data_IF_104659005557
#
_entry.id   IF_104659005557
#
_cell.length_a   1.000
_cell.length_b   1.000
_cell.length_c   1.000
_cell.angle_alpha   90.00
_cell.angle_beta   90.00
_cell.angle_gamma   90.00
#
_symmetry.space_group_name_H-M   'P 1'
#
loop_
_entity.id
_entity.type
_entity.pdbx_description
1 polymer ?
#
# COMPACT_ATOMS: atom_id res chain seq x y z
N UNK A 1 -36.89 -9.25 84.58
CA UNK A 1 -35.16 -8.70 83.56
C UNK A 1 -34.25 -9.53 83.01
N UNK A 2 -34.61 -9.29 81.60
CA UNK A 2 -34.08 -10.48 80.56
C UNK A 2 -33.04 -9.55 79.88
N UNK A 3 -31.53 -10.44 79.80
CA UNK A 3 -30.37 -9.61 78.75
C UNK A 3 -30.83 -9.81 77.79
N UNK A 4 -30.79 -8.91 76.63
CA UNK A 4 -30.30 -8.62 74.99
C UNK A 4 -29.14 -9.40 74.57
N UNK A 5 -29.14 -10.45 73.75
CA UNK A 5 -28.11 -10.82 73.17
C UNK A 5 -27.89 -10.01 71.80
N UNK A 6 -26.77 -9.21 71.35
CA UNK A 6 -26.52 -8.33 70.58
C UNK A 6 -25.46 -9.37 69.48
N UNK A 7 -25.76 -9.76 68.78
CA UNK A 7 -25.14 -10.43 67.25
C UNK A 7 -24.55 -9.60 66.72
N UNK A 8 -22.78 -9.32 67.06
CA UNK A 8 -22.19 -8.59 65.94
C UNK A 8 -21.76 -9.76 64.55
N UNK A 9 -22.16 -8.93 63.63
CA UNK A 9 -21.91 -9.88 62.01
C UNK A 9 -20.62 -9.19 62.00
N UNK A 10 -19.51 -10.19 61.43
CA UNK A 10 -18.14 -9.52 61.33
C UNK A 10 -18.00 -9.13 59.67
N UNK A 11 -18.44 -7.59 59.78
CA UNK A 11 -17.84 -6.59 58.14
C UNK A 11 -16.52 -7.10 57.57
N UNK A 12 -15.77 -7.73 58.21
CA UNK A 12 -14.75 -7.73 57.34
C UNK A 12 -14.19 -8.91 56.16
N UNK A 13 -14.99 -10.32 56.68
CA UNK A 13 -14.71 -11.34 55.80
C UNK A 13 -15.92 -10.99 54.56
N UNK A 14 -17.20 -9.71 54.37
CA UNK A 14 -18.17 -9.65 53.66
C UNK A 14 -17.19 -9.09 52.16
N UNK A 15 -16.41 -7.89 52.86
CA UNK A 15 -15.75 -6.85 51.62
C UNK A 15 -14.56 -7.75 51.18
N UNK A 16 -13.81 -8.97 51.55
CA UNK A 16 -13.21 -9.91 51.15
C UNK A 16 -13.75 -10.58 49.84
N UNK A 17 -15.09 -11.13 50.30
CA UNK A 17 -15.41 -11.74 49.37
C UNK A 17 -16.20 -10.72 47.96
N UNK A 18 -16.73 -9.92 48.14
CA UNK A 18 -16.70 -8.79 47.46
C UNK A 18 -15.91 -8.49 46.33
N UNK A 19 -14.82 -8.12 47.24
CA UNK A 19 -13.30 -7.67 46.51
C UNK A 19 -12.59 -8.94 45.81
N UNK A 20 -12.56 -10.44 45.71
CA UNK A 20 -12.55 -11.86 45.19
C UNK A 20 -13.05 -11.56 43.92
N UNK A 21 -14.76 -11.48 44.25
CA UNK A 21 -15.73 -11.68 43.13
C UNK A 21 -15.18 -10.83 41.88
N UNK A 22 -15.30 -9.59 42.33
CA UNK A 22 -14.97 -8.49 41.63
C UNK A 22 -13.29 -8.64 40.68
N UNK A 23 -12.57 -9.38 41.35
CA UNK A 23 -11.28 -9.78 40.81
C UNK A 23 -11.48 -10.63 39.81
N UNK A 24 -12.36 -11.54 40.29
CA UNK A 24 -12.62 -13.00 39.66
C UNK A 24 -13.63 -12.29 37.57
N UNK A 25 -14.65 -11.43 38.21
CA UNK A 25 -14.86 -10.35 36.83
C UNK A 25 -14.47 -9.82 35.85
N UNK A 26 -13.17 -8.92 36.29
CA UNK A 26 -12.24 -8.31 35.69
C UNK A 26 -11.48 -9.12 34.85
N UNK A 27 -11.06 -10.41 35.72
CA UNK A 27 -10.48 -11.83 34.77
C UNK A 27 -10.99 -12.44 34.01
N UNK A 28 -12.22 -12.82 34.22
CA UNK A 28 -12.86 -13.25 33.51
C UNK A 28 -13.37 -12.11 32.07
N UNK A 29 -13.65 -10.69 32.07
CA UNK A 29 -13.38 -10.29 30.81
C UNK A 29 -12.64 -9.76 30.30
N UNK A 30 -11.48 -9.40 30.86
CA UNK A 30 -10.12 -9.60 30.22
C UNK A 30 -9.64 -11.25 29.50
N UNK A 31 -9.78 -12.19 29.89
CA UNK A 31 -10.09 -13.62 29.36
C UNK A 31 -11.04 -13.85 28.14
N UNK A 32 -12.04 -12.87 28.14
CA UNK A 32 -13.18 -12.76 26.95
C UNK A 32 -13.00 -11.63 25.79
N UNK A 33 -11.91 -10.62 25.99
CA UNK A 33 -10.72 -10.39 25.20
C UNK A 33 -10.47 -11.13 23.93
N UNK A 34 -11.13 -11.33 22.89
CA UNK A 34 -10.17 -12.04 21.75
C UNK A 34 -10.16 -10.44 20.60
N UNK A 35 -8.76 -10.31 20.54
CA UNK A 35 -7.96 -9.66 19.71
C UNK A 35 -8.87 -9.51 18.38
N UNK A 36 -9.72 -8.37 18.63
CA UNK A 36 -10.14 -7.71 17.04
C UNK A 36 -9.50 -7.82 15.52
N UNK A 37 -9.59 -9.11 15.34
CA UNK A 37 -8.86 -8.89 14.37
C UNK A 37 -9.58 -8.06 13.19
N UNK A 38 -9.42 -6.60 12.93
CA UNK A 38 -10.31 -6.31 11.87
C UNK A 38 -10.44 -6.56 10.82
N UNK A 39 -11.50 -6.97 10.36
CA UNK A 39 -12.33 -7.18 9.41
C UNK A 39 -11.84 -6.58 8.37
N UNK A 40 -10.81 -6.56 7.62
CA UNK A 40 -10.46 -6.01 5.98
C UNK A 40 -12.76 -5.97 5.45
N UNK A 41 -13.05 -4.20 5.58
CA UNK A 41 -14.10 -4.26 4.90
C UNK A 41 -14.17 -3.54 3.96
N UNK A 42 -13.88 -4.03 2.25
CA UNK A 42 -13.54 -3.49 1.42
C UNK A 42 -14.44 -3.32 0.97
N UNK A 43 -15.54 -2.14 0.86
CA UNK A 43 -16.21 -1.25 0.34
C UNK A 43 -15.87 -0.65 -1.32
N UNK A 44 -15.85 -1.95 -2.45
CA UNK A 44 -16.06 -1.63 -3.80
C UNK A 44 -17.48 -0.55 -4.15
N UNK A 45 -16.97 0.43 -4.61
CA UNK A 45 -18.13 1.07 -5.17
C UNK A 45 -17.61 0.88 -6.70
N UNK A 46 -18.27 0.77 -7.40
CA UNK A 46 -18.02 0.68 -9.29
C UNK A 46 -17.17 -0.84 -9.72
N UNK A 47 -17.86 -1.79 -10.25
CA UNK A 47 -17.81 -2.81 -11.13
C UNK A 47 -17.38 -2.59 -12.54
N UNK A 48 -16.36 -3.04 -12.93
CA UNK A 48 -16.11 -2.81 -13.88
C UNK A 48 -17.24 -4.06 -14.91
N UNK A 49 -17.60 -3.46 -16.40
CA UNK A 49 -18.87 -3.78 -16.98
C UNK A 49 -18.62 -5.21 -17.53
N UNK A 50 -17.73 -5.62 -17.56
CA UNK A 50 -17.37 -7.52 -17.53
C UNK A 50 -16.17 -7.95 -16.17
N UNK A 51 -17.04 -8.90 -15.49
CA UNK A 51 -15.85 -9.42 -14.19
C UNK A 51 -15.76 -10.88 -14.61
N UNK A 52 -14.44 -11.32 -14.02
CA UNK A 52 -13.98 -12.81 -14.94
C UNK A 52 -14.54 -13.64 -13.30
N UNK A 53 -15.74 -14.59 -13.85
CA UNK A 53 -16.13 -15.44 -12.91
C UNK A 53 -15.35 -16.93 -12.24
N UNK A 54 -14.85 -16.05 -11.22
CA UNK A 54 -14.05 -17.38 -10.60
C UNK A 54 -14.84 -17.86 -9.14
N UNK A 55 -13.94 -19.48 -8.99
CA UNK A 55 -14.08 -20.07 -7.91
C UNK A 55 -13.03 -20.27 -6.95
N UNK A 56 -12.66 -19.65 -6.11
CA UNK A 56 -11.38 -20.39 -5.04
C UNK A 56 -11.70 -21.16 -4.27
N UNK A 57 -11.23 -21.81 -3.84
CA UNK A 57 -11.82 -23.19 -3.33
C UNK A 57 -10.59 -23.47 -1.35
N UNK A 58 -11.63 -23.55 -0.66
CA UNK A 58 -10.56 -23.88 0.39
C UNK A 58 -9.18 -24.74 0.06
N UNK A 59 -8.16 -24.35 0.64
CA UNK A 59 -6.61 -25.16 0.53
C UNK A 59 -7.18 -26.59 1.30
N UNK A 60 -7.04 -27.67 0.77
CA UNK A 60 -7.42 -28.92 1.53
C UNK A 60 -6.20 -29.58 2.35
N UNK A 61 -6.20 -30.18 3.53
CA UNK A 61 -5.40 -31.29 4.51
C UNK A 61 -5.65 -30.23 5.86
N UNK A 62 -4.92 -28.88 5.60
CA UNK A 62 -5.06 -27.81 6.96
C UNK A 62 -6.08 -26.97 6.94
N UNK A 63 -7.42 -27.29 7.28
CA UNK A 63 -8.74 -26.42 7.72
C UNK A 63 -8.25 -25.08 7.87
N UNK A 64 -7.66 -24.71 9.13
CA UNK A 64 -7.23 -23.28 9.71
C UNK A 64 -6.29 -22.64 8.48
N UNK A 65 -4.98 -22.78 8.46
CA UNK A 65 -4.54 -22.45 7.36
C UNK A 65 -4.77 -22.16 5.82
N UNK A 66 -5.62 -23.13 5.73
CA UNK A 66 -5.93 -23.69 3.92
C UNK A 66 -7.35 -22.81 3.41
N UNK A 67 -8.23 -22.48 4.66
CA UNK A 67 -9.25 -21.35 4.46
C UNK A 67 -8.49 -20.02 4.77
N UNK A 68 -7.61 -19.67 5.69
CA UNK A 68 -7.38 -18.36 5.76
C UNK A 68 -6.36 -17.84 4.89
N UNK A 69 -5.60 -18.90 4.29
CA UNK A 69 -4.70 -18.43 2.44
C UNK A 69 -5.91 -18.67 2.04
N UNK A 70 -7.05 -18.76 1.02
CA UNK A 70 -8.01 -18.87 0.89
C UNK A 70 -8.70 -17.61 0.59
N UNK A 71 -9.06 -17.02 2.07
CA UNK A 71 -9.36 -15.65 2.03
C UNK A 71 -8.83 -14.57 1.71
N UNK A 72 -7.83 -14.44 2.04
CA UNK A 72 -6.43 -13.64 1.39
C UNK A 72 -6.56 -13.32 -0.20
N UNK A 73 -6.57 -14.57 -1.12
CA UNK A 73 -6.54 -15.00 -2.37
C UNK A 73 -8.29 -14.00 -2.64
N UNK A 74 -9.42 -14.27 -2.36
CA UNK A 74 -10.32 -13.56 -2.35
C UNK A 74 -10.49 -12.63 -2.17
N UNK A 75 -9.85 -11.98 -1.40
CA UNK A 75 -9.71 -10.80 -1.27
C UNK A 75 -9.12 -9.81 -2.09
N UNK A 76 -7.71 -10.56 -2.10
CA UNK A 76 -7.22 -9.72 -3.28
C UNK A 76 -7.80 -9.74 -4.62
N UNK A 77 -8.13 -10.62 -5.18
CA UNK A 77 -9.08 -10.99 -6.16
C UNK A 77 -9.98 -9.16 -6.17
N UNK A 78 -10.80 -9.73 -5.51
CA UNK A 78 -12.21 -9.07 -5.14
C UNK A 78 -11.30 -7.36 -5.27
N UNK A 79 -10.73 -7.23 -4.70
CA UNK A 79 -10.00 -5.91 -4.05
C UNK A 79 -10.05 -5.16 -5.86
N UNK A 80 -10.08 -5.94 -6.72
CA UNK A 80 -9.34 -5.31 -7.98
C UNK A 80 -10.91 -4.84 -9.33
N UNK A 81 -11.53 -5.47 -7.97
CA UNK A 81 -13.34 -5.00 -8.84
C UNK A 81 -13.46 -6.01 -10.46
N UNK A 82 -12.42 -6.66 -10.76
CA UNK A 82 -12.47 -7.00 -12.44
C UNK A 82 -12.79 -8.91 -11.73
N UNK A 83 -12.95 -9.49 -10.33
CA UNK A 83 -13.16 -10.69 -10.20
C UNK A 83 -14.89 -10.69 -9.89
N UNK A 84 -15.70 -11.63 -10.09
CA UNK A 84 -16.68 -12.34 -9.43
C UNK A 84 -16.53 -13.42 -8.85
N UNK A 85 -16.73 -13.71 -7.84
CA UNK A 85 -16.42 -14.70 -6.56
C UNK A 85 -17.47 -15.82 -6.70
N UNK A 86 -17.35 -16.99 -6.76
CA UNK A 86 -17.76 -17.90 -6.95
C UNK A 86 -18.22 -18.86 -5.51
N UNK A 87 -18.59 -19.38 -5.28
CA UNK A 87 -18.78 -20.04 -4.20
C UNK A 87 -18.22 -21.12 -4.38
N UNK A 88 -16.95 -21.97 -3.85
CA UNK A 88 -16.26 -23.05 -3.60
C UNK A 88 -15.53 -22.99 -1.85
N UNK A 89 -16.41 -22.82 -0.94
CA UNK A 89 -15.67 -22.69 0.12
C UNK A 89 -16.91 -24.34 0.51
N UNK A 90 -15.65 -25.50 1.24
CA UNK A 90 -16.43 -26.88 1.58
C UNK A 90 -16.18 -27.60 0.56
N UNK A 91 -16.06 -27.70 -0.45
CA UNK A 91 -15.58 -28.20 -1.92
C UNK A 91 -14.74 -29.52 -1.72
N UNK A 92 -14.52 -29.59 -0.39
CA UNK A 92 -13.34 -30.56 -0.41
C UNK A 92 -11.91 -30.64 -1.60
N UNK A 93 -12.18 -29.77 -2.43
CA UNK A 93 -10.54 -29.72 -3.51
C UNK A 93 -9.56 -30.13 -2.78
N UNK A 94 -8.65 -30.74 -3.04
CA UNK A 94 -7.17 -30.52 -3.05
C UNK A 94 -6.20 -31.16 -4.59
N UNK A 95 -5.41 -31.02 -4.34
CA UNK A 95 -4.41 -30.64 -5.55
C UNK A 95 -4.36 -31.96 -6.58
N UNK A 96 -4.63 -32.95 -6.14
CA UNK A 96 -4.76 -33.78 -6.98
C UNK A 96 -5.97 -34.34 -6.90
N UNK A 97 -6.73 -33.76 -6.63
CA UNK A 97 -8.51 -34.00 -7.15
C UNK A 97 -8.75 -33.72 -8.84
N UNK A 98 -9.35 -34.52 -9.45
CA UNK A 98 -10.06 -34.36 -10.77
C UNK A 98 -10.85 -33.56 -10.48
N UNK A 99 -11.00 -32.62 -12.38
CA UNK A 99 -12.03 -31.00 -12.03
C UNK A 99 -12.41 -31.21 -13.02
N UNK A 100 -14.25 -31.83 -12.43
CA UNK A 100 -15.41 -31.68 -13.29
C UNK A 100 -15.49 -30.43 -13.73
N UNK A 101 -14.84 -29.94 -15.07
CA UNK A 101 -15.06 -28.59 -15.59
C UNK A 101 -16.18 -28.46 -15.69
N UNK A 102 -17.32 -29.24 -16.23
CA UNK A 102 -18.45 -28.81 -16.81
C UNK A 102 -19.64 -28.75 -15.55
N UNK A 103 -19.34 -29.06 -14.29
CA UNK A 103 -19.81 -28.44 -12.85
C UNK A 103 -19.63 -27.93 -12.26
N UNK A 104 -18.30 -26.76 -12.57
CA UNK A 104 -18.20 -26.04 -12.69
C UNK A 104 -18.34 -24.51 -13.27
N UNK A 105 -18.38 -24.90 -14.46
CA UNK A 105 -19.22 -24.39 -15.75
C UNK A 105 -20.55 -23.85 -15.12
N UNK A 106 -21.36 -25.31 -15.10
CA UNK A 106 -22.84 -25.17 -14.79
C UNK A 106 -23.11 -24.06 -13.20
N UNK A 107 -22.12 -24.35 -12.16
CA UNK A 107 -22.42 -23.38 -11.18
C UNK A 107 -21.66 -21.49 -11.29
N UNK A 108 -21.69 -21.35 -13.04
CA UNK A 108 -21.38 -20.27 -13.39
C UNK A 108 -19.58 -20.07 -12.85
N UNK A 109 -18.87 -20.57 -12.69
CA UNK A 109 -17.69 -20.35 -12.45
C UNK A 109 -16.51 -20.27 -14.24
N UNK A 110 -16.20 -19.40 -14.39
CA UNK A 110 -15.33 -19.40 -15.85
C UNK A 110 -13.52 -20.33 -14.90
N UNK A 111 -13.01 -19.96 -14.26
CA UNK A 111 -11.86 -20.28 -13.58
C UNK A 111 -12.24 -21.17 -12.37
N UNK A 112 -11.73 -21.84 -11.86
CA UNK A 112 -11.48 -22.52 -10.34
C UNK A 112 -9.86 -22.84 -9.88
N UNK A 113 -9.43 -21.64 -8.85
CA UNK A 113 -8.00 -22.30 -8.31
C UNK A 113 -8.18 -23.32 -7.00
N UNK A 114 -7.56 -24.10 -6.91
CA UNK A 114 -7.70 -24.99 -5.68
C UNK A 114 -6.27 -25.85 -5.12
N UNK A 115 -5.99 -26.41 -3.82
CA UNK A 115 -4.80 -26.45 -3.65
C UNK A 115 -5.25 -27.17 -2.30
N UNK A 116 -3.42 -27.52 -1.88
CA UNK A 116 -3.54 -28.10 -0.56
C UNK A 116 -2.36 -28.13 0.52
N UNK A 117 -2.21 -27.70 1.44
CA UNK A 117 -1.25 -27.24 2.38
C UNK A 117 -0.83 -28.47 3.44
N UNK A 118 0.29 -28.39 3.46
CA UNK A 118 0.32 -29.80 4.34
C UNK A 118 1.97 -29.16 4.83
N UNK A 119 1.89 -29.83 6.55
CA UNK A 119 3.10 -28.92 7.08
C UNK A 119 4.80 -30.10 7.07
N UNK A 120 5.56 -30.04 6.77
CA UNK A 120 6.42 -30.56 7.18
C UNK A 120 7.17 -31.02 8.01
N UNK A 121 8.01 -32.13 8.05
CA UNK A 121 9.13 -32.24 9.14
C UNK A 121 9.95 -31.52 9.92
N UNK A 122 10.39 -30.46 9.15
CA UNK A 122 11.19 -28.97 9.35
C UNK A 122 10.59 -28.00 9.94
N UNK A 123 9.08 -28.30 10.08
CA UNK A 123 7.82 -27.18 10.42
C UNK A 123 7.28 -26.32 9.29
N UNK A 124 8.03 -26.00 8.25
CA UNK A 124 7.45 -25.58 6.96
C UNK A 124 6.47 -25.87 6.34
N UNK A 125 5.78 -25.29 5.67
CA UNK A 125 4.68 -25.57 4.99
C UNK A 125 4.86 -25.54 3.59
N UNK A 126 4.48 -26.60 2.85
CA UNK A 126 4.28 -26.93 1.24
C UNK A 126 2.75 -26.71 1.11
N UNK A 127 2.57 -25.51 -0.20
CA UNK A 127 1.40 -25.22 -0.61
C UNK A 127 1.68 -24.75 -2.03
N UNK A 128 0.84 -26.21 -2.16
CA UNK A 128 0.46 -26.43 -3.69
C UNK A 128 -0.82 -25.69 -3.96
N UNK A 129 -0.64 -25.11 -5.74
CA UNK A 129 -2.23 -24.52 -6.00
C UNK A 129 -2.12 -25.56 -7.45
N UNK A 130 -3.53 -24.90 -8.30
CA UNK A 130 -3.72 -25.61 -9.55
C UNK A 130 -4.90 -24.25 -9.76
N UNK A 131 -4.96 -23.89 -10.94
CA UNK A 131 -5.79 -23.20 -11.92
C UNK A 131 -6.03 -23.66 -12.87
N UNK A 132 -7.12 -23.74 -13.05
CA UNK A 132 -8.13 -24.51 -14.18
C UNK A 132 -8.83 -23.14 -14.95
N UNK A 133 -9.12 -23.66 -16.23
CA UNK A 133 -10.09 -22.73 -17.16
C UNK A 133 -11.18 -23.80 -17.43
N UNK A 134 -12.19 -23.58 -16.97
CA UNK A 134 -13.50 -24.47 -17.16
C UNK A 134 -14.04 -24.40 -18.71
N UNK A 135 -14.13 -23.36 -19.09
CA UNK A 135 -14.57 -23.24 -20.91
C UNK A 135 -13.76 -24.01 -21.41
N UNK A 136 -12.53 -23.75 -21.49
CA UNK A 136 -11.26 -24.48 -22.37
C UNK A 136 -11.14 -25.76 -21.81
N UNK A 137 -11.60 -25.98 -20.74
CA UNK A 137 -11.33 -27.57 -20.06
C UNK A 137 -10.03 -28.00 -20.09
N UNK A 138 -9.22 -26.71 -19.73
CA UNK A 138 -7.87 -26.87 -19.52
C UNK A 138 -6.84 -26.30 -18.27
N UNK A 139 -5.67 -26.75 -17.74
CA UNK A 139 -4.86 -26.29 -16.61
C UNK A 139 -4.06 -24.99 -17.18
N UNK A 140 -5.09 -23.68 -16.69
CA UNK A 140 -3.98 -22.59 -16.57
C UNK A 140 -2.42 -22.50 -16.02
N UNK A 141 -2.74 -22.92 -15.21
CA UNK A 141 -1.30 -22.69 -14.27
C UNK A 141 -1.25 -23.44 -12.39
N UNK A 142 0.32 -24.08 -12.26
CA UNK A 142 0.18 -25.37 -10.91
C UNK A 142 1.50 -24.59 -10.61
N UNK A 143 1.44 -24.76 -9.13
CA UNK A 143 3.09 -24.19 -8.58
C UNK A 143 2.93 -24.82 -7.35
N UNK A 144 3.71 -24.84 -6.62
CA UNK A 144 4.35 -25.26 -5.22
C UNK A 144 5.31 -24.37 -4.27
N UNK A 145 4.97 -23.66 -3.35
CA UNK A 145 5.43 -22.39 -2.77
C UNK A 145 5.78 -23.63 -1.44
N UNK A 146 7.42 -23.27 -0.90
CA UNK A 146 7.79 -23.96 0.51
C UNK A 146 7.63 -22.16 1.71
N UNK A 147 7.08 -22.36 2.87
CA UNK A 147 7.11 -20.73 3.46
C UNK A 147 7.12 -21.35 5.47
N UNK A 148 7.26 -20.46 5.95
CA UNK A 148 7.13 -20.70 7.27
C UNK A 148 5.65 -20.19 7.86
N UNK A 149 4.86 -20.58 8.70
CA UNK A 149 3.56 -20.03 9.18
C UNK A 149 3.53 -18.39 8.81
N UNK A 150 4.85 -17.74 9.14
CA UNK A 150 4.56 -16.11 8.83
C UNK A 150 4.50 -15.71 7.73
N UNK A 151 5.16 -16.69 6.57
CA UNK A 151 5.10 -16.37 5.20
C UNK A 151 4.01 -16.63 4.32
N UNK A 152 2.87 -17.65 4.98
CA UNK A 152 2.00 -17.98 4.42
C UNK A 152 0.66 -16.71 3.72
N UNK A 153 0.94 -15.90 4.33
CA UNK A 153 0.23 -15.08 3.94
C UNK A 153 1.00 -14.30 2.84
N UNK A 154 1.89 -14.24 2.79
CA UNK A 154 2.74 -13.82 1.14
C UNK A 154 2.61 -14.94 0.36
N UNK A 155 2.33 -16.14 0.47
CA UNK A 155 2.28 -17.20 -0.19
C UNK A 155 0.75 -16.86 -1.14
N UNK A 156 0.08 -16.47 -0.35
CA UNK A 156 -1.17 -16.41 -0.47
C UNK A 156 -1.26 -15.13 -1.65
N UNK A 157 -0.62 -14.34 -1.59
CA UNK A 157 -0.53 -13.12 -2.16
C UNK A 157 0.08 -13.15 -3.37
N UNK A 158 0.89 -13.94 -3.52
CA UNK A 158 1.94 -14.43 -5.05
C UNK A 158 1.14 -15.67 -5.68
N UNK A 159 0.20 -16.34 -5.07
CA UNK A 159 -1.10 -17.01 -5.57
C UNK A 159 -1.97 -16.19 -6.58
N UNK A 160 -2.84 -15.16 -5.68
CA UNK A 160 -3.48 -14.79 -5.92
C UNK A 160 -2.41 -13.93 -7.07
N UNK A 161 -1.49 -13.08 -7.01
CA UNK A 161 -0.58 -12.52 -8.52
C UNK A 161 -0.57 -13.29 -9.71
N UNK A 162 -0.54 -14.29 -9.49
CA UNK A 162 -0.49 -15.40 -10.48
C UNK A 162 -1.53 -15.72 -11.04
N UNK A 163 -2.71 -16.26 -10.49
CA UNK A 163 -4.11 -15.94 -10.86
C UNK A 163 -4.87 -14.52 -11.65
N UNK A 164 -4.41 -14.06 -11.18
CA UNK A 164 -4.58 -12.35 -11.93
C UNK A 164 -4.17 -12.10 -13.41
N UNK A 165 -2.51 -12.80 -13.11
CA UNK A 165 -1.53 -12.94 -14.72
C UNK A 165 -2.40 -13.62 -15.24
N UNK A 166 -2.76 -15.01 -15.15
CA UNK A 166 -2.98 -16.08 -15.75
C UNK A 166 -4.18 -15.38 -16.67
N UNK A 167 -5.33 -15.02 -16.24
CA UNK A 167 -6.71 -14.51 -16.38
C UNK A 167 -6.29 -13.71 -17.11
N UNK A 168 -5.94 -11.91 -16.48
CA UNK A 168 -5.94 -11.36 -17.08
C UNK A 168 -4.29 -10.49 -18.44
N UNK A 169 -3.77 -11.42 -17.89
CA UNK A 169 -2.70 -10.82 -18.90
C UNK A 169 -1.52 -10.02 -18.00
N UNK A 170 -1.70 -9.39 -17.19
CA UNK A 170 -1.82 -8.22 -16.13
C UNK A 170 -0.58 -8.80 -15.23
N UNK A 171 0.77 -8.70 -15.07
CA UNK A 171 0.83 -8.62 -14.24
C UNK A 171 0.46 -8.69 -12.58
N UNK A 172 0.35 -9.46 -11.34
CA UNK A 172 -0.12 -8.66 -10.02
C UNK A 172 0.48 -8.33 -9.50
N UNK A 173 -0.14 -7.23 -8.29
CA UNK A 173 0.72 -6.44 -7.36
C UNK A 173 0.26 -7.06 -5.80
N UNK A 174 -0.57 -7.97 -5.75
CA UNK A 174 -0.82 -8.42 -4.16
C UNK A 174 0.48 -8.60 -3.39
N UNK A 175 1.79 -9.34 -4.03
CA UNK A 175 2.89 -9.49 -2.70
C UNK A 175 3.65 -8.26 -2.75
N UNK A 176 2.94 -6.90 -3.34
CA UNK A 176 3.88 -6.20 -3.32
C UNK A 176 4.46 -5.47 -2.01
N UNK A 177 5.00 -4.34 -1.31
CA UNK A 177 4.76 -3.59 -0.41
C UNK A 177 4.11 -2.45 -0.82
N UNK A 178 3.92 -1.51 0.48
CA UNK A 178 3.38 -0.49 0.46
C UNK A 178 4.19 0.63 1.52
N UNK A 179 4.56 1.57 1.56
CA UNK A 179 4.62 2.89 2.82
C UNK A 179 4.14 3.43 2.96
N UNK A 180 4.19 3.99 4.35
CA UNK A 180 3.25 5.54 4.50
C UNK A 180 3.93 5.73 5.94
N UNK A 181 3.90 7.37 6.02
CA UNK A 181 3.87 8.00 7.48
C UNK A 181 2.50 7.50 8.09
N UNK A 182 2.45 7.95 9.63
CA UNK A 182 1.18 7.24 10.16
C UNK A 182 2.12 8.22 11.64
N UNK A 183 1.08 9.39 12.05
CA UNK A 183 1.43 10.53 13.00
C UNK A 183 0.10 9.87 14.16
N UNK A 184 0.74 9.83 15.44
CA UNK A 184 0.17 9.19 16.66
C UNK A 184 0.41 10.53 17.71
N UNK A 185 -0.47 11.85 17.51
CA UNK A 185 -0.67 12.13 18.58
C UNK A 185 0.41 12.99 18.25
N UNK A 186 2.35 13.24 18.41
CA UNK A 186 3.20 13.92 18.33
C UNK A 186 4.40 12.60 17.98
N UNK A 187 3.85 11.69 17.77
CA UNK A 187 5.06 10.67 17.08
C UNK A 187 4.69 10.55 15.33
N UNK A 188 5.72 10.55 14.80
CA UNK A 188 5.55 9.67 13.44
C UNK A 188 6.21 8.72 13.21
N UNK A 189 5.79 7.51 12.59
CA UNK A 189 5.65 6.16 12.44
C UNK A 189 6.29 5.94 10.88
N UNK A 190 7.72 5.50 10.23
CA UNK A 190 7.54 5.52 8.51
C UNK A 190 7.22 3.54 8.56
N UNK A 191 6.11 3.69 8.26
CA UNK A 191 5.40 1.57 8.43
C UNK A 191 5.70 1.22 6.85
N UNK A 192 5.91 0.16 6.39
CA UNK A 192 6.46 -0.61 5.57
C UNK A 192 4.67 -2.11 5.95
N UNK A 193 4.07 -2.07 5.04
CA UNK A 193 2.60 -3.47 5.04
C UNK A 193 2.70 -3.52 3.76
N UNK A 194 2.12 -4.71 3.88
CA UNK A 194 1.49 -5.84 2.46
C UNK A 194 0.96 -4.54 1.53
N UNK A 195 0.82 -4.95 0.48
CA UNK A 195 -0.13 -4.28 -0.86
C UNK A 195 -1.57 -3.78 -0.20
N UNK A 196 -2.05 -4.74 0.71
CA UNK A 196 -3.47 -4.49 1.31
C UNK A 196 -3.88 -3.59 2.34
N UNK A 197 -2.43 -2.74 2.84
CA UNK A 197 -2.40 -2.01 4.29
C UNK A 197 -2.11 -3.06 5.66
N UNK A 198 -2.19 -4.23 5.41
CA UNK A 198 -2.34 -5.29 6.56
C UNK A 198 -0.64 -5.47 6.78
N UNK A 199 -0.50 -6.04 7.92
CA UNK A 199 0.68 -6.75 8.31
C UNK A 199 1.67 -5.41 8.45
N UNK A 200 1.17 -4.24 8.82
CA UNK A 200 2.16 -2.85 9.06
C UNK A 200 4.04 -3.14 10.34
N UNK A 201 4.73 -3.43 9.65
CA UNK A 201 6.13 -2.76 10.20
C UNK A 201 6.58 -1.15 10.68
N UNK A 202 7.05 -1.06 11.78
CA UNK A 202 7.63 -0.09 12.24
C UNK A 202 9.02 0.34 11.25
N UNK A 203 9.62 1.12 10.58
CA UNK A 203 10.60 0.71 10.04
C UNK A 203 11.33 2.14 10.47
N UNK A 204 10.88 3.29 10.79
CA UNK A 204 11.55 4.58 11.90
C UNK A 204 10.21 4.82 12.86
N UNK A 205 10.70 4.94 13.75
CA UNK A 205 9.77 6.06 14.88
C UNK A 205 10.55 7.24 15.25
N UNK A 206 10.00 8.59 15.34
CA UNK A 206 10.84 9.77 15.56
C UNK A 206 9.46 10.47 16.10
N UNK A 207 9.95 11.50 16.89
CA UNK A 207 9.09 12.54 17.73
C UNK A 207 9.05 13.89 16.52
N UNK A 208 9.87 13.64 15.65
CA UNK A 208 9.97 14.73 14.67
C UNK A 208 9.65 14.47 13.48
N UNK A 209 8.90 15.41 12.57
CA UNK A 209 8.42 14.81 10.88
C UNK A 209 9.07 14.02 10.29
N UNK A 210 7.95 12.99 9.45
CA UNK A 210 8.83 12.62 8.69
C UNK A 210 8.11 12.66 7.49
N UNK A 211 8.22 12.75 6.32
CA UNK A 211 7.59 13.26 5.21
C UNK A 211 8.53 12.16 3.86
N UNK A 212 7.68 12.76 2.14
CA UNK A 212 8.10 12.04 1.33
C UNK A 212 8.79 10.94 1.36
N UNK A 213 8.27 9.74 1.95
CA UNK A 213 8.75 8.52 1.77
C UNK A 213 8.56 7.79 0.09
N UNK A 214 9.67 7.26 -0.42
CA UNK A 214 10.67 7.01 -1.95
C UNK A 214 10.79 5.70 -1.45
N UNK A 215 10.14 4.65 -2.33
CA UNK A 215 11.18 3.58 -2.85
C UNK A 215 11.98 3.26 -3.28
N UNK A 216 13.01 2.61 -3.58
CA UNK A 216 14.28 2.38 -4.11
C UNK A 216 13.42 1.24 -5.48
N UNK A 217 14.38 1.45 -6.56
CA UNK A 217 13.36 0.47 -7.47
C UNK A 217 13.45 -1.27 -7.46
N UNK A 218 15.09 -1.24 -6.12
CA UNK A 218 14.79 -2.60 -5.81
C UNK A 218 14.06 -3.02 -5.17
N UNK A 219 13.39 -2.27 -4.19
CA UNK A 219 12.47 -2.17 -2.67
C UNK A 219 13.56 -2.96 -1.54
N UNK A 220 14.70 -2.29 -1.96
CA UNK A 220 15.53 -2.78 -1.04
C UNK A 220 15.41 -1.81 0.35
N UNK A 221 15.09 0.10 -0.10
CA UNK A 221 15.43 0.53 0.37
C UNK A 221 14.00 2.16 0.26
N UNK A 222 14.29 2.97 1.23
CA UNK A 222 13.48 3.81 1.26
C UNK A 222 13.86 4.95 1.19
N UNK A 223 13.85 6.33 0.40
CA UNK A 223 14.81 7.44 0.79
C UNK A 223 13.52 8.51 1.19
N UNK A 224 13.51 9.24 2.63
CA UNK A 224 12.63 10.19 3.09
C UNK A 224 12.97 11.20 3.41
N UNK A 225 12.33 12.33 4.13
CA UNK A 225 12.89 13.24 4.85
C UNK A 225 12.51 13.17 6.29
N UNK A 226 13.63 13.38 6.97
CA UNK A 226 13.46 13.70 8.99
C UNK A 226 14.09 14.61 9.04
N UNK A 227 13.46 15.70 10.27
CA UNK A 227 13.10 16.85 11.08
C UNK A 227 14.06 16.53 12.35
N UNK A 228 14.41 15.27 12.05
CA UNK A 228 15.31 15.02 13.96
C UNK A 228 16.80 15.79 13.92
N UNK A 229 17.27 15.98 13.00
CA UNK A 229 18.27 17.44 13.06
C UNK A 229 18.04 18.64 12.79
N UNK A 230 16.90 19.33 13.69
CA UNK A 230 16.49 20.60 13.49
C UNK A 230 16.15 21.10 12.33
N UNK A 231 16.19 20.52 10.96
CA UNK A 231 16.21 20.87 9.73
C UNK A 231 15.57 19.44 9.01
N UNK A 232 15.36 19.95 7.60
CA UNK A 232 14.80 18.69 7.02
C UNK A 232 16.07 18.24 6.64
N UNK A 233 16.02 16.84 6.53
CA UNK A 233 17.48 16.26 5.66
C UNK A 233 16.74 15.03 4.94
N UNK A 234 17.37 15.00 3.81
CA UNK A 234 17.22 13.62 3.11
C UNK A 234 17.98 12.22 3.51
N UNK A 235 17.30 11.53 4.52
CA UNK A 235 17.78 9.82 4.41
C UNK A 235 17.54 8.97 2.99
N UNK A 236 18.38 8.00 3.20
CA UNK A 236 18.39 6.80 2.48
C UNK A 236 18.38 5.34 3.95
N UNK A 237 16.99 4.48 3.79
CA UNK A 237 17.31 3.32 4.98
C UNK A 237 16.86 2.23 4.10
N UNK A 238 18.69 1.43 4.61
CA UNK A 238 18.05 0.09 4.01
C UNK A 238 17.00 -0.81 5.03
N UNK A 239 16.29 -1.29 4.41
CA UNK A 239 15.12 -2.11 5.38
C UNK A 239 15.32 -3.48 5.87
N UNK A 240 16.49 -4.24 5.21
CA UNK A 240 17.01 -5.68 5.87
C UNK A 240 17.53 -5.37 7.30
N UNK A 241 18.66 -4.50 7.10
CA UNK A 241 19.93 -3.82 8.32
C UNK A 241 19.07 -2.68 9.31
N UNK A 242 18.38 -2.17 8.80
CA UNK A 242 17.80 -0.55 9.68
C UNK A 242 18.71 0.49 9.58
N UNK A 243 19.83 0.15 8.41
CA UNK A 243 21.16 1.19 8.16
C UNK A 243 20.33 2.04 7.87
N UNK A 244 20.49 3.46 7.94
CA UNK A 244 20.28 4.56 7.56
C UNK A 244 21.51 5.56 7.43
N UNK A 245 21.49 5.97 6.34
CA UNK A 245 22.59 7.45 5.79
C UNK A 245 21.72 9.07 5.41
N UNK A 246 22.08 9.47 5.73
CA UNK A 246 21.56 11.12 5.21
C UNK A 246 22.33 11.62 3.87
N UNK A 247 21.61 11.73 2.98
CA UNK A 247 22.26 11.61 1.62
C UNK A 247 21.89 12.71 1.12
N UNK A 248 21.15 13.72 1.48
CA UNK A 248 20.77 15.07 1.11
C UNK A 248 20.71 15.94 2.79
N UNK A 249 22.28 16.39 2.99
CA UNK A 249 22.42 17.50 4.50
C UNK A 249 22.95 18.82 3.86
N UNK A 250 22.79 19.32 2.85
CA UNK A 250 23.07 20.80 2.12
C UNK A 250 22.59 22.09 3.23
N UNK A 251 23.14 22.49 3.18
CA UNK A 251 22.51 24.40 3.42
C UNK A 251 21.15 24.23 3.02
N UNK A 252 19.86 24.71 4.33
CA UNK A 252 18.87 25.13 4.34
C UNK A 252 17.69 23.67 3.68
N UNK A 253 16.93 24.08 3.18
CA UNK A 253 15.81 22.59 3.32
C UNK A 253 16.62 21.45 2.67
N UNK A 254 16.53 20.35 2.10
CA UNK A 254 16.48 19.21 1.99
C UNK A 254 15.32 18.30 1.74
N UNK A 255 14.23 17.95 0.43
CA UNK A 255 13.35 17.90 0.56
C UNK A 255 12.86 17.15 -0.62
N UNK A 256 11.72 16.11 -0.49
CA UNK A 256 11.11 15.18 -1.77
C UNK A 256 11.88 14.96 -3.22
N UNK A 257 12.69 13.33 -1.90
CA UNK A 257 13.61 12.81 -2.86
C UNK A 257 12.66 11.52 -3.94
N UNK A 258 13.10 11.62 -5.29
CA UNK A 258 12.66 10.47 -6.04
C UNK A 258 13.44 9.86 -6.71
N UNK A 259 13.53 8.62 -7.04
CA UNK A 259 15.01 7.55 -6.97
C UNK A 259 14.86 7.88 -8.68
N UNK A 260 15.74 7.49 -9.72
CA UNK A 260 16.31 7.04 -10.67
C UNK A 260 16.34 5.87 -10.99
N UNK A 261 15.47 5.47 -11.96
CA UNK A 261 15.30 4.32 -12.28
C UNK A 261 16.33 2.85 -12.18
N UNK A 262 17.73 3.12 -12.10
CA UNK A 262 18.63 1.88 -11.95
C UNK A 262 18.65 2.66 -10.21
N UNK A 263 17.92 3.04 -9.61
CA UNK A 263 18.55 3.39 -8.34
C UNK A 263 19.84 4.18 -8.37
N UNK A 264 20.70 4.47 -8.83
CA UNK A 264 22.32 4.92 -8.49
C UNK A 264 21.80 6.63 -8.42
N UNK A 265 20.67 7.09 -8.38
CA UNK A 265 20.67 8.86 -8.19
C UNK A 265 19.43 9.11 -7.78
N UNK A 266 18.90 10.07 -7.00
CA UNK A 266 17.87 10.93 -6.04
C UNK A 266 17.86 12.12 -6.58
N UNK A 267 16.58 12.46 -7.40
CA UNK A 267 16.57 13.63 -7.53
C UNK A 267 15.86 14.04 -6.15
N UNK A 268 16.48 15.92 -5.96
CA UNK A 268 15.73 16.21 -4.81
C UNK A 268 15.67 17.92 -4.71
N UNK A 269 14.77 18.26 -3.79
CA UNK A 269 14.62 19.82 -4.07
C UNK A 269 15.38 20.38 -2.78
N UNK A 270 16.36 21.35 -3.16
CA UNK A 270 17.27 22.45 -2.47
C UNK A 270 16.63 23.25 -2.60
N UNK A 271 17.33 24.29 -1.26
CA UNK A 271 17.54 25.59 -1.24
C UNK A 271 19.05 25.94 -0.74
N UNK A 272 19.65 25.09 -1.12
CA UNK A 272 20.98 25.79 -0.97
C UNK A 272 21.95 26.88 -1.73
N UNK A 273 20.81 27.27 -2.85
CA UNK A 273 21.37 28.73 -3.88
C UNK A 273 20.14 29.45 -3.70
N UNK A 274 19.31 29.16 -2.48
CA UNK A 274 17.92 30.25 -2.47
C UNK A 274 16.82 29.64 -2.87
N UNK A 275 16.22 29.95 -3.81
CA UNK A 275 14.63 29.37 -3.62
C UNK A 275 14.79 27.80 -4.58
N UNK A 276 13.87 27.06 -4.07
CA UNK A 276 13.71 25.65 -3.88
C UNK A 276 14.07 25.45 -4.99
N UNK A 277 14.89 24.50 -5.79
CA UNK A 277 14.95 23.99 -7.13
C UNK A 277 15.70 22.48 -7.36
N UNK A 278 15.58 21.54 -8.29
CA UNK A 278 15.88 20.58 -8.45
C UNK A 278 17.57 20.29 -8.66
N UNK A 279 17.53 19.22 -7.69
CA UNK A 279 19.14 18.67 -8.12
C UNK A 279 18.80 17.48 -8.22
N UNK A 280 19.69 16.53 -9.07
CA UNK A 280 20.11 15.12 -8.77
C UNK A 280 21.92 15.02 -7.69
N UNK A 281 21.91 14.08 -7.19
CA UNK A 281 22.65 13.99 -5.90
C UNK A 281 23.18 11.85 -6.62
N UNK A 282 24.34 11.85 -5.81
CA UNK A 282 24.34 10.29 -6.18
C UNK A 282 24.04 9.50 -4.89
N UNK A 283 22.70 8.39 -4.76
CA UNK A 283 21.97 7.57 -3.95
C UNK A 283 22.79 7.16 -3.21
N UNK A 284 23.93 6.65 -3.08
CA UNK A 284 24.86 6.08 -1.82
C UNK A 284 25.12 7.23 -0.83
N UNK A 285 25.28 8.46 -1.10
CA UNK A 285 26.21 9.15 -0.27
C UNK A 285 26.33 10.78 -0.41
N UNK A 286 25.44 11.13 -1.44
CA UNK A 286 24.52 12.45 -1.78
C UNK A 286 25.85 13.27 -2.42
N UNK A 287 26.80 12.47 -3.13
CA UNK A 287 28.19 13.25 -3.90
C UNK A 287 27.46 13.86 -4.72
N UNK A 288 28.16 14.64 -5.48
CA UNK A 288 27.92 14.81 -6.86
C UNK A 288 26.76 15.84 -7.72
N UNK A 289 26.36 16.64 -6.35
CA UNK A 289 25.12 17.30 -6.82
C UNK A 289 25.25 18.36 -8.00
N UNK A 290 24.25 17.81 -8.70
CA UNK A 290 24.04 18.79 -9.86
C UNK A 290 22.77 19.35 -9.88
N UNK A 291 22.83 20.27 -10.09
CA UNK A 291 21.33 21.14 -10.56
C UNK A 291 20.43 21.22 -11.46
N UNK A 292 19.58 20.66 -11.60
CA UNK A 292 18.49 20.27 -13.15
C UNK A 292 18.00 21.83 -13.24
N UNK A 293 17.35 22.41 -12.26
CA UNK A 293 16.21 23.80 -13.08
C UNK A 293 16.97 24.72 -12.14
N UNK A 294 16.78 26.02 -13.07
CA UNK A 294 16.98 27.23 -12.82
C UNK A 294 15.95 27.98 -13.45
N UNK A 295 15.01 28.57 -12.06
CA UNK A 295 13.99 29.22 -12.26
C UNK A 295 13.38 30.09 -11.07
N UNK A 296 12.67 31.21 -11.76
CA UNK A 296 12.69 32.33 -10.57
C UNK A 296 11.33 31.93 -9.70
N UNK A 297 10.59 30.45 -9.76
CA UNK A 297 9.98 30.16 -8.80
C UNK A 297 10.49 28.64 -7.78
N UNK A 298 9.70 28.47 -6.83
CA UNK A 298 9.63 27.29 -6.16
C UNK A 298 9.73 25.65 -7.27
N UNK A 299 10.69 24.92 -7.27
CA UNK A 299 10.79 23.97 -8.33
C UNK A 299 10.85 22.93 -6.73
N UNK A 300 10.11 21.80 -6.97
CA UNK A 300 9.44 20.80 -5.73
C UNK A 300 8.80 19.52 -6.61
N UNK A 301 9.05 18.26 -5.60
CA UNK A 301 8.06 17.12 -5.81
C UNK A 301 8.85 16.32 -6.80
N UNK A 302 10.38 16.96 -7.35
CA UNK A 302 10.76 15.39 -8.52
C UNK A 302 10.70 13.88 -8.78
N UNK A 303 10.00 13.81 -9.96
CA UNK A 303 10.32 12.17 -10.05
C UNK A 303 10.63 11.90 -11.60
N UNK A 304 11.57 10.93 -11.82
CA UNK A 304 11.96 10.37 -12.79
C UNK A 304 11.00 10.53 -13.46
N UNK A 305 11.19 10.06 -15.16
CA UNK A 305 10.90 9.16 -16.45
C UNK A 305 11.10 8.10 -15.84
N UNK A 306 10.17 7.10 -16.24
CA UNK A 306 10.73 5.53 -16.34
C UNK A 306 12.07 4.71 -16.98
N UNK A 307 12.17 6.03 -18.15
CA UNK A 307 13.61 5.45 -19.04
C UNK A 307 14.62 6.73 -18.51
N UNK A 308 14.39 7.37 -17.57
CA UNK A 308 15.22 8.07 -16.84
C UNK A 308 15.76 9.52 -17.76
N UNK A 309 15.80 9.76 -18.93
CA UNK A 309 15.91 10.93 -19.56
C UNK A 309 15.18 11.94 -19.25
N UNK A 310 13.97 12.53 -18.49
CA UNK A 310 13.28 13.22 -17.88
C UNK A 310 12.71 13.63 -16.49
N UNK A 311 12.64 14.67 -16.09
CA UNK A 311 12.48 15.06 -14.40
C UNK A 311 11.11 15.65 -14.77
N UNK A 312 10.12 15.50 -13.87
CA UNK A 312 8.28 15.90 -13.83
C UNK A 312 8.53 16.16 -12.53
N UNK A 313 8.22 17.50 -12.08
CA UNK A 313 8.21 18.41 -11.49
C UNK A 313 7.17 19.48 -10.91
N UNK A 314 6.83 19.83 -10.06
CA UNK A 314 5.75 20.86 -9.61
C UNK A 314 6.84 22.10 -9.00
N UNK A 315 6.12 23.27 -10.23
CA UNK A 315 7.12 24.52 -10.31
C UNK A 315 5.50 25.67 -10.27
N UNK A 316 5.98 26.35 -9.34
CA UNK A 316 5.00 27.81 -9.14
C UNK A 316 5.87 29.10 -10.43
N UNK A 317 6.69 28.77 -11.35
CA UNK A 317 7.33 29.78 -12.40
C UNK A 317 6.34 30.68 -12.74
N UNK A 318 5.18 30.23 -12.82
CA UNK A 318 3.93 30.57 -14.24
C UNK A 318 3.07 31.46 -13.35
N UNK A 319 2.76 31.73 -12.02
CA UNK A 319 2.00 32.56 -11.09
C UNK A 319 1.23 31.19 -10.15
N UNK A 320 1.42 30.11 -10.30
CA UNK A 320 0.57 29.14 -9.71
C UNK A 320 1.36 27.95 -9.78
N UNK A 321 1.10 26.95 -8.77
CA UNK A 321 2.05 25.53 -8.51
C UNK A 321 1.46 24.82 -9.96
N UNK A 322 2.16 24.28 -10.99
CA UNK A 322 1.61 23.67 -11.90
C UNK A 322 2.43 21.93 -12.26
N UNK A 323 2.42 21.19 -12.84
CA UNK A 323 3.71 20.11 -13.43
C UNK A 323 4.49 20.85 -14.96
N UNK A 324 5.20 20.46 -14.55
CA UNK A 324 6.51 20.82 -15.19
C UNK A 324 7.05 19.59 -15.64
N UNK A 325 8.11 19.67 -17.07
CA UNK A 325 8.62 18.41 -17.15
C UNK A 325 10.49 19.15 -17.95
N UNK A 326 11.56 18.37 -17.28
CA UNK A 326 13.09 18.98 -18.39
C UNK A 326 13.27 17.83 -17.94
N UNK A 327 14.69 17.72 -19.45
CA UNK A 327 15.51 16.91 -18.94
C UNK A 327 16.20 16.59 -17.60
N UNK A 328 16.53 15.16 -17.41
CA UNK A 328 17.25 14.55 -16.20
C UNK A 328 18.94 15.16 -15.99
N UNK A 329 19.37 15.77 -16.77
CA UNK A 329 20.54 17.08 -16.57
C UNK A 329 20.25 18.21 -17.00
N UNK A 330 18.76 18.38 -16.87
CA UNK A 330 18.90 20.35 -17.20
C UNK A 330 18.01 20.69 -18.76
N UNK A 331 17.69 21.73 -18.93
CA UNK A 331 17.38 22.02 -20.12
C UNK A 331 16.40 23.10 -19.24
N UNK A 332 15.10 23.21 -21.21
CA UNK A 332 13.79 24.25 -20.70
C UNK A 332 12.91 23.29 -20.16
N UNK A 333 12.16 23.75 -19.44
CA UNK A 333 11.17 23.10 -18.95
C UNK A 333 9.79 23.07 -19.49
N UNK A 334 9.23 22.10 -19.43
CA UNK A 334 7.90 22.50 -20.21
C UNK A 334 6.91 21.83 -19.52
N UNK A 335 5.63 23.13 -19.43
CA UNK A 335 4.61 22.64 -18.57
C UNK A 335 3.71 21.71 -19.00
N UNK A 336 2.81 20.69 -17.84
CA UNK A 336 2.33 19.79 -18.59
C UNK A 336 0.81 20.07 -18.51
N UNK A 337 0.48 20.62 -17.20
CA UNK A 337 -0.93 21.36 -16.91
C UNK A 337 -1.68 22.39 -16.92
N UNK A 338 -2.31 22.45 -17.42
CA UNK A 338 -3.06 23.47 -18.31
C UNK A 338 -4.71 23.75 -17.02
N UNK A 339 -5.13 23.17 -16.50
CA UNK A 339 -6.27 23.20 -16.17
C UNK A 339 -6.35 23.47 -14.66
N UNK A 340 -7.25 24.31 -14.08
CA UNK A 340 -7.17 24.55 -13.23
C UNK A 340 -5.58 25.45 -12.57
N UNK A 341 -5.85 26.21 -11.46
CA UNK A 341 -4.86 26.94 -10.74
C UNK A 341 -4.07 26.45 -10.11
N UNK A 342 -4.05 24.86 -9.49
CA UNK A 342 -3.33 24.44 -8.69
C UNK A 342 -3.28 23.20 -8.63
N UNK A 343 -2.19 22.42 -9.11
CA UNK A 343 -1.49 21.01 -9.32
C UNK A 343 -0.48 20.55 -9.29
N UNK A 344 0.24 19.67 -7.82
CA UNK A 344 1.53 19.25 -7.21
C UNK A 344 1.36 17.80 -7.41
N UNK A 345 2.43 17.13 -7.07
CA UNK A 345 2.91 16.21 -6.22
C UNK A 345 2.69 14.57 -7.76
N UNK A 346 3.31 15.22 -8.76
CA UNK A 346 3.61 14.88 -9.98
C UNK A 346 4.04 12.92 -9.71
N UNK A 347 3.34 11.95 -10.40
CA UNK A 347 3.62 10.74 -10.34
C UNK A 347 3.29 10.21 -11.50
N UNK A 348 4.58 9.60 -12.38
CA UNK A 348 4.03 9.05 -13.61
C UNK A 348 3.89 7.72 -13.56
N UNK A 349 3.03 6.87 -14.40
CA UNK A 349 3.12 5.70 -14.79
C UNK A 349 3.70 5.06 -14.86
N UNK A 350 4.08 3.78 -14.76
CA UNK A 350 5.31 2.56 -15.09
C UNK A 350 5.21 2.48 -16.02
N UNK A 351 4.67 2.86 -17.56
CA UNK A 351 4.89 2.65 -18.88
C UNK A 351 4.98 4.36 -18.98
N UNK A 352 4.98 5.31 -18.67
CA UNK A 352 5.48 6.32 -19.21
C UNK A 352 4.03 7.43 -19.54
N UNK A 353 2.77 6.83 -19.66
CA UNK A 353 2.04 7.21 -20.82
C UNK A 353 0.84 8.31 -19.48
N UNK A 354 1.35 7.75 -18.48
CA UNK A 354 0.01 8.86 -17.85
C UNK A 354 0.51 9.59 -16.32
N UNK A 355 0.15 10.76 -16.17
CA UNK A 355 0.82 11.12 -15.39
C UNK A 355 -0.14 11.79 -14.61
N UNK A 356 0.05 11.20 -12.90
CA UNK A 356 -1.24 11.36 -11.50
C UNK A 356 -0.48 12.73 -11.24
N UNK A 357 -1.86 13.32 -10.87
CA UNK A 357 -1.34 14.48 -10.10
C UNK A 357 -2.49 14.88 -8.86
N UNK A 358 -2.37 15.90 -7.87
CA UNK A 358 -3.07 16.28 -6.92
C UNK A 358 -3.68 17.39 -7.76
N UNK A 359 -4.96 17.57 -7.89
CA UNK A 359 -5.55 18.80 -8.62
C UNK A 359 -6.55 19.02 -7.09
N UNK A 360 -6.39 20.65 -7.32
CA UNK A 360 -7.59 21.55 -6.89
C UNK A 360 -8.56 22.02 -7.71
N UNK A 361 -9.73 21.64 -7.34
CA UNK A 361 -11.11 21.65 -8.19
C UNK A 361 -11.90 21.96 -7.43
N UNK A 362 -13.01 23.22 -7.69
CA UNK A 362 -13.79 23.62 -6.56
C UNK A 362 -13.55 23.63 -5.01
N UNK A 363 -12.39 24.21 -4.54
CA UNK A 363 -11.93 23.90 -3.14
C UNK A 363 -11.21 22.45 -3.13
N UNK A 364 -12.06 22.09 -3.69
CA UNK A 364 -11.10 20.11 -3.02
C UNK A 364 -10.03 19.85 -3.65
N UNK A 365 -9.28 19.03 -2.59
CA UNK A 365 -8.03 18.45 -3.43
C UNK A 365 -8.52 16.94 -4.01
N UNK A 366 -8.11 16.61 -5.30
CA UNK A 366 -8.55 14.98 -5.71
C UNK A 366 -7.46 14.65 -6.50
N UNK A 367 -7.59 13.57 -6.90
CA UNK A 367 -6.40 12.67 -7.56
C UNK A 367 -7.11 12.92 -9.09
N UNK A 368 -6.28 13.51 -9.67
CA UNK A 368 -6.15 13.36 -11.51
C UNK A 368 -5.48 12.93 -12.27
N UNK A 369 -5.50 12.17 -13.43
CA UNK A 369 -4.80 11.97 -14.27
C UNK A 369 -5.22 12.50 -15.60
N UNK A 370 -3.59 12.45 -16.42
CA UNK A 370 -3.30 13.23 -17.78
C UNK A 370 -2.48 12.45 -18.16
N UNK A 371 -3.54 11.49 -19.76
CA UNK A 371 -2.78 10.69 -20.41
C UNK A 371 -1.51 11.73 -21.23
N UNK A 372 -0.56 11.81 -21.15
CA UNK A 372 0.51 12.39 -22.28
C UNK A 372 1.05 12.32 -23.68
N UNK A 373 -0.10 11.56 -24.26
CA UNK A 373 -0.17 11.24 -25.63
C UNK A 373 -1.18 11.88 -25.93
N UNK A 374 -2.26 11.96 -25.52
CA UNK A 374 -3.56 12.61 -25.83
C UNK A 374 -3.82 13.60 -25.52
N UNK A 375 -3.43 14.15 -24.48
CA UNK A 375 -4.00 15.21 -23.69
C UNK A 375 -5.08 15.04 -22.48
N UNK A 376 -5.66 13.80 -22.43
CA UNK A 376 -7.28 13.97 -22.15
C UNK A 376 -6.63 13.07 -20.75
N UNK A 377 -7.09 14.51 -19.61
CA UNK A 377 -7.51 14.56 -18.31
C UNK A 377 -9.00 13.95 -17.61
N UNK A 378 -8.80 13.04 -16.62
CA UNK A 378 -9.61 13.19 -15.56
C UNK A 378 -9.51 12.69 -14.33
N UNK A 379 -10.80 13.18 -13.54
CA UNK A 379 -10.44 13.35 -12.03
C UNK A 379 -10.69 11.50 -11.74
N UNK A 380 -9.70 10.85 -11.15
CA UNK A 380 -10.01 9.73 -10.85
C UNK A 380 -10.84 9.29 -9.22
N UNK A 381 -10.79 10.59 -8.40
CA UNK A 381 -11.66 10.53 -7.02
C UNK A 381 -12.24 11.81 -7.17
N UNK A 382 -13.33 11.73 -5.76
CA UNK A 382 -13.79 12.26 -5.84
C UNK A 382 -14.29 13.33 -4.38
N UNK A 383 -13.02 13.16 -3.51
CA UNK A 383 -12.94 13.03 -2.20
C UNK A 383 -12.85 14.79 -2.01
N UNK A 384 -12.80 15.28 -1.04
CA UNK A 384 -12.18 16.84 -0.34
C UNK A 384 -10.98 17.25 -0.33
N UNK A 385 -9.94 15.74 -0.11
CA UNK A 385 -8.57 16.20 0.45
C UNK A 385 -8.51 14.75 0.38
N UNK A 386 -8.01 14.37 -1.00
CA UNK A 386 -7.37 13.46 -1.33
C UNK A 386 -5.64 13.75 -2.17
N UNK A 387 -4.84 12.69 -0.93
CA UNK A 387 -3.24 13.46 -1.53
C UNK A 387 -2.42 12.44 -1.45
N UNK A 388 -1.15 12.54 -2.28
CA UNK A 388 -0.36 11.85 -2.14
C UNK A 388 0.02 10.50 -2.94
N UNK A 389 -0.68 10.86 -4.48
CA UNK A 389 -1.25 9.80 -5.25
C UNK A 389 0.34 8.47 -5.56
N UNK A 390 0.23 7.58 -5.43
CA UNK A 390 1.02 6.71 -5.88
C UNK A 390 0.53 5.39 -7.33
N UNK A 391 0.91 5.30 -7.95
CA UNK A 391 1.07 4.22 -9.08
C UNK A 391 1.22 2.85 -8.08
N UNK A 392 0.28 1.80 -8.48
CA UNK A 392 1.00 0.53 -8.18
C UNK A 392 1.74 -0.08 -9.39
N UNK A 393 3.08 -0.95 -9.32
CA UNK A 393 3.78 -1.32 -10.42
C UNK A 393 3.39 -1.80 -11.28
N UNK A 394 2.18 -2.27 -11.28
CA UNK A 394 1.68 -2.47 -12.94
C UNK A 394 0.63 -1.48 -13.22
N UNK A 395 0.75 -0.48 -13.41
CA UNK A 395 0.05 0.88 -13.75
C UNK A 395 -1.78 0.57 -13.53
N UNK A 396 -2.06 -0.44 -13.24
CA UNK A 396 -3.62 -0.59 -12.59
C UNK A 396 -4.29 0.02 -11.68
N UNK A 397 -3.50 0.40 -10.79
CA UNK A 397 -4.10 0.75 -9.48
C UNK A 397 -3.19 2.28 -8.76
N UNK A 398 -4.05 3.07 -8.27
CA UNK A 398 -3.21 4.02 -7.45
C UNK A 398 -4.08 3.74 -5.85
N UNK A 399 -2.73 4.22 -4.88
CA UNK A 399 -2.80 4.43 -3.96
C UNK A 399 -2.70 6.08 -3.44
N UNK A 400 -3.44 6.20 -2.28
CA UNK A 400 -3.74 7.70 -2.30
C UNK A 400 -3.80 7.56 -0.55
N UNK A 401 -3.71 8.70 0.11
CA UNK A 401 -4.41 9.00 1.64
C UNK A 401 -5.20 10.45 1.60
N UNK A 402 -6.54 9.71 1.53
CA UNK A 402 -8.00 10.54 2.24
C UNK A 402 -8.85 10.56 3.32
N UNK A 403 -9.39 11.65 3.51
CA UNK A 403 -10.32 12.04 4.62
C UNK A 403 -11.81 11.40 4.19
N UNK A 404 -12.30 10.01 4.78
CA UNK A 404 -13.33 9.88 4.90
C UNK A 404 -14.05 9.77 5.95
N UNK A 405 -15.44 10.57 6.20
CA UNK A 405 -15.82 10.75 7.95
C UNK A 405 -15.07 11.05 8.79
N UNK A 406 -13.95 12.10 8.87
CA UNK A 406 -13.26 12.91 9.24
C UNK A 406 -11.99 11.62 9.73
N UNK A 407 -12.07 10.73 9.20
CA UNK A 407 -10.45 9.95 9.27
C UNK A 407 -9.28 9.66 9.00
N UNK A 408 -8.53 10.14 8.67
CA UNK A 408 -7.78 9.88 7.44
C UNK A 408 -7.74 8.23 7.40
N UNK A 409 -7.75 7.91 5.72
CA UNK A 409 -7.91 6.66 5.44
C UNK A 409 -6.63 6.34 4.47
N UNK A 410 -6.10 5.38 4.20
CA UNK A 410 -5.24 4.20 3.37
C UNK A 410 -6.20 4.36 2.25
N UNK A 411 -6.72 4.29 1.12
CA UNK A 411 -7.24 4.43 0.02
C UNK A 411 -6.91 3.78 -1.27
N UNK A 412 -7.34 3.66 -1.98
CA UNK A 412 -7.20 2.89 -3.14
C UNK A 412 -8.10 3.50 -4.49
N UNK A 413 -7.69 3.48 -5.71
CA UNK A 413 -8.62 3.46 -7.20
C UNK A 413 -7.93 3.01 -8.03
N UNK A 414 -8.77 2.01 -8.97
CA UNK A 414 -7.99 1.58 -10.18
C UNK A 414 -7.75 3.08 -11.42
N UNK A 415 -6.92 3.03 -12.22
CA UNK A 415 -6.48 3.76 -12.80
C UNK A 415 -7.07 4.27 -13.62
N UNK A 416 -8.21 4.21 -14.18
CA UNK A 416 -9.67 4.46 -14.71
C UNK A 416 -10.95 5.47 -13.98
N UNK A 417 -10.44 5.51 -12.69
CA UNK A 417 -11.34 5.67 -11.96
C UNK A 417 -12.73 4.94 -11.62
N UNK A 418 -12.44 3.84 -12.07
CA UNK A 418 -13.99 3.28 -11.55
C UNK A 418 -14.52 2.32 -11.00
N UNK A 419 -13.41 1.89 -10.21
CA UNK A 419 -13.30 0.53 -8.49
C UNK A 419 -12.26 1.28 -7.62
N UNK A 420 -13.28 2.24 -6.27
CA UNK A 420 -12.35 2.47 -5.19
C UNK A 420 -12.86 1.73 -4.41
N UNK A 421 -11.46 1.80 -3.14
CA UNK A 421 -11.62 0.81 -1.93
C UNK A 421 -11.25 1.76 -0.74
N UNK A 422 -11.42 1.23 0.28
CA UNK A 422 -10.31 1.69 1.43
C UNK A 422 -9.91 0.34 1.97
N UNK A 423 -8.02 0.41 2.01
CA UNK A 423 -7.42 -0.12 2.10
C UNK A 423 -7.44 -0.36 4.02
N UNK A 424 -6.76 0.29 4.57
CA UNK A 424 -7.15 0.59 5.71
C UNK A 424 -7.66 1.89 6.87
N UNK A 425 -7.94 1.57 7.71
CA UNK A 425 -8.51 2.80 8.79
C UNK A 425 -7.67 2.23 10.09
N UNK A 426 -6.67 3.44 10.25
CA UNK A 426 -5.48 3.09 11.15
C UNK A 426 -5.61 4.13 12.32
N UNK A 427 -5.94 4.12 13.86
CA UNK A 427 -5.56 5.13 15.04
C UNK A 427 -4.31 5.87 14.72
N UNK A 428 -5.00 7.14 13.75
CA UNK A 428 -3.66 7.95 13.56
C UNK A 428 -3.73 8.80 12.23
N UNK A 429 -3.64 9.59 11.79
CA UNK A 429 -3.04 10.25 10.50
C UNK A 429 -2.51 9.91 9.95
N UNK A 430 -2.94 9.31 8.61
CA UNK A 430 -2.12 8.38 7.30
C UNK A 430 -1.96 9.62 6.58
N UNK A 431 -0.20 9.49 5.61
CA UNK A 431 0.42 10.63 5.11
C UNK A 431 1.03 9.71 4.15
N UNK A 432 1.38 10.78 3.01
CA UNK A 432 2.34 10.44 2.17
C UNK A 432 2.41 8.82 1.68
N UNK A 433 1.38 7.76 1.32
CA UNK A 433 1.35 6.59 0.97
C UNK A 433 2.23 6.46 -0.67
N UNK A 434 3.32 5.65 -0.40
CA UNK A 434 3.61 5.07 -1.51
C UNK A 434 3.89 3.89 -1.66
N UNK A 435 3.67 3.03 -3.49
CA UNK A 435 3.40 1.58 -3.69
C UNK A 435 5.21 1.26 -3.89
N UNK A 436 5.29 0.07 -3.76
CA UNK A 436 6.95 -0.38 -3.89
C UNK A 436 6.59 -1.00 -5.16
N UNK A 437 7.80 -1.45 -5.38
CA UNK A 437 8.16 -1.93 -6.94
C UNK A 437 7.69 -3.58 -6.80
N UNK A 438 7.52 -4.14 -7.78
CA UNK A 438 7.66 -5.50 -8.14
C UNK A 438 8.93 -6.06 -7.20
N UNK A 439 8.89 -7.01 -5.94
CA UNK A 439 9.75 -7.88 -5.50
C UNK A 439 10.35 -8.48 -6.46
N UNK A 440 11.40 -8.77 -6.76
CA UNK A 440 12.34 -9.65 -7.54
C UNK A 440 12.05 -10.61 -6.81
N UNK A 441 11.43 -11.53 -8.09
CA UNK A 441 12.22 -13.33 -7.30
C UNK A 441 13.16 -14.09 -6.66
#
# INVERSE_FOLDING_TARGET
MTPAYSRRVPTLALWRAYGIGLLMVALACLMAMKPAHAQLRVDISGTGATQYPVAIADFAVDDTHGRALAEVIRADLTRTGQFRLINAAGSGLNVDSPITHDDWRGKGADFIAYGSITRGADGRYDVRYRLADTVKKSQLDGVAFSGTEQELRRVAHQIADRIYEKITGVRGVFSTRIAYVLKKGSTYELQVADADGQNPQVALRSREPIISPSWSPDGAKLAYVSFESGKPVVYVHTLATSARAPVANFKGNNSAPGWSPDGSKLAVALTRDGLSQIYVVNAADGSNPSRVTRSPGIDTEPSFTPDGASIIFTSDRSGGPQIYQTGSTGGEARRLTFNGGYNISPRISPDGSTLLYVARRDGAFRIASLNLSTGAEALLTDGRDDQSPSFAPNGMQVLYAAIQNGRSVLAGVSSDGRVRQTLSVLNGEIREPTWGPFITR
#
